data_IF_800957535129
#
_entry.id   IF_800957535129
#
_cell.length_a   1.000
_cell.length_b   1.000
_cell.length_c   1.000
_cell.angle_alpha   90.00
_cell.angle_beta   90.00
_cell.angle_gamma   90.00
#
_symmetry.space_group_name_H-M   'P 1'
#
loop_
_entity.id
_entity.type
_entity.pdbx_description
1 polymer ?
#
# COMPACT_ATOMS: atom_id res chain seq x y z
N UNK A 1 4.23 20.06 -9.11
CA UNK A 1 4.19 18.92 -8.09
C UNK A 1 5.34 18.21 -7.43
N UNK A 2 5.28 17.63 -6.03
CA UNK A 2 6.10 17.05 -6.33
C UNK A 2 6.36 15.42 -6.66
N UNK A 3 7.20 14.81 -6.64
CA UNK A 3 7.27 13.35 -7.42
C UNK A 3 6.46 12.34 -6.30
N UNK A 4 6.29 11.23 -6.69
CA UNK A 4 5.84 10.11 -5.76
C UNK A 4 7.25 10.16 -5.20
N UNK A 5 8.14 10.06 -5.25
CA UNK A 5 9.24 9.83 -4.82
C UNK A 5 9.66 10.45 -3.64
N UNK A 6 9.53 11.75 -4.11
CA UNK A 6 9.73 12.93 -3.04
C UNK A 6 8.67 12.64 -1.81
N UNK A 7 7.19 12.58 -2.17
CA UNK A 7 6.70 12.53 -1.18
C UNK A 7 6.48 11.53 -0.48
N UNK A 8 6.97 10.28 -0.70
CA UNK A 8 7.37 8.88 -0.14
C UNK A 8 8.81 9.09 0.80
N UNK A 9 9.53 9.80 0.46
CA UNK A 9 10.95 10.23 0.99
C UNK A 9 10.24 10.79 2.21
N UNK A 10 9.77 12.11 2.38
CA UNK A 10 9.58 13.14 3.08
C UNK A 10 8.63 12.22 4.36
N UNK A 11 8.04 11.30 3.72
CA UNK A 11 7.46 10.91 5.40
C UNK A 11 8.07 9.75 5.64
N UNK A 12 8.94 8.80 4.78
CA UNK A 12 9.23 7.60 5.25
C UNK A 12 11.22 8.06 6.14
N UNK A 13 11.42 9.77 5.93
CA UNK A 13 12.51 9.99 6.60
C UNK A 13 12.18 10.38 8.23
N UNK A 14 11.15 10.98 8.30
CA UNK A 14 10.59 11.53 9.37
C UNK A 14 9.25 10.04 9.72
N UNK A 15 9.14 9.53 9.98
CA UNK A 15 7.90 8.71 10.08
C UNK A 15 7.09 8.47 11.51
N UNK A 16 8.12 8.25 12.23
CA UNK A 16 7.72 8.73 13.61
C UNK A 16 7.13 9.99 14.12
N UNK A 17 7.36 11.18 13.43
CA UNK A 17 6.44 12.26 13.60
C UNK A 17 5.52 12.37 12.94
N UNK A 18 5.69 11.62 11.83
CA UNK A 18 3.81 11.43 10.70
C UNK A 18 3.03 10.52 11.46
N UNK A 19 3.51 9.44 12.26
CA UNK A 19 2.52 8.73 12.64
C UNK A 19 1.96 9.28 14.30
N UNK A 20 2.67 10.19 14.56
CA UNK A 20 2.51 11.08 15.85
C UNK A 20 1.64 12.14 15.40
N UNK A 21 2.13 12.36 14.62
CA UNK A 21 1.09 13.60 13.90
C UNK A 21 -0.56 13.02 13.35
N UNK A 22 -0.79 12.09 12.78
CA UNK A 22 -2.15 10.85 12.40
C UNK A 22 -2.69 10.52 13.69
N UNK A 23 -1.91 10.07 14.89
CA UNK A 23 -2.01 9.71 15.57
C UNK A 23 -3.10 10.61 17.00
N UNK A 24 -2.52 12.40 16.53
CA UNK A 24 -2.72 13.08 17.30
C UNK A 24 -4.24 13.91 16.79
N UNK A 25 -4.53 13.17 15.48
CA UNK A 25 -5.85 13.87 14.36
C UNK A 25 -7.63 13.33 15.21
N UNK A 26 -8.19 13.83 15.65
CA UNK A 26 -9.51 13.88 16.48
C UNK A 26 -9.74 12.85 15.98
N UNK A 27 -10.12 12.64 14.85
CA UNK A 27 -11.06 11.21 14.38
C UNK A 27 -9.83 9.93 15.07
N UNK A 28 -8.72 9.85 14.54
CA UNK A 28 -7.57 9.03 14.94
C UNK A 28 -8.11 8.51 16.42
N UNK A 29 -7.66 9.44 17.51
CA UNK A 29 -7.26 9.48 18.81
C UNK A 29 -8.38 9.45 18.98
N UNK A 30 -9.94 9.30 18.63
CA UNK A 30 -10.77 9.24 19.65
C UNK A 30 -11.48 7.61 19.05
N UNK A 31 -10.99 7.01 18.04
CA UNK A 31 -11.07 5.61 17.82
C UNK A 31 -10.07 4.83 18.18
N UNK A 32 -9.16 5.43 18.52
CA UNK A 32 -7.45 4.67 19.31
C UNK A 32 -8.00 4.42 20.79
N UNK A 33 -8.54 5.60 21.60
CA UNK A 33 -8.95 5.57 22.74
C UNK A 33 -10.35 4.99 22.76
N UNK A 34 -11.59 4.73 22.26
CA UNK A 34 -12.18 3.64 22.05
C UNK A 34 -11.72 1.66 22.04
N UNK A 35 -11.13 1.98 21.25
CA UNK A 35 -10.49 1.00 20.78
C UNK A 35 -9.37 0.16 22.38
N UNK A 36 -8.48 1.07 22.66
CA UNK A 36 -7.93 0.81 24.15
C UNK A 36 -8.91 0.11 25.29
N UNK A 37 -9.89 0.96 25.31
CA UNK A 37 -11.49 1.07 26.59
C UNK A 37 -11.46 0.16 26.43
N UNK A 38 -12.16 -0.75 25.15
CA UNK A 38 -12.91 -1.80 24.77
C UNK A 38 -13.10 -2.99 24.78
N UNK A 39 -11.66 -3.13 23.93
CA UNK A 39 -10.69 -4.47 23.12
C UNK A 39 -11.18 -5.40 24.54
N UNK A 40 -10.18 -5.27 25.52
CA UNK A 40 -9.81 -6.21 26.72
C UNK A 40 -11.12 -6.71 27.32
N UNK A 41 -12.61 -6.33 27.05
CA UNK A 41 -13.99 -6.24 27.62
C UNK A 41 -14.29 -7.69 26.54
N UNK A 42 -13.86 -7.84 25.15
CA UNK A 42 -14.53 -8.51 24.71
C UNK A 42 -13.52 -9.72 24.34
N UNK A 43 -14.24 -11.46 24.90
CA UNK A 43 -14.00 -12.39 25.39
C UNK A 43 -13.83 -13.15 24.59
N UNK A 44 -15.27 -13.06 23.57
CA UNK A 44 -15.46 -13.90 22.39
C UNK A 44 -15.11 -13.56 21.17
N UNK A 45 -15.31 -14.42 19.76
CA UNK A 45 -15.35 -13.94 18.76
C UNK A 45 -16.70 -13.41 18.41
N UNK A 46 -18.28 -14.13 19.07
CA UNK A 46 -19.54 -13.29 19.04
C UNK A 46 -19.55 -12.21 19.86
N UNK A 47 -18.74 -11.55 20.54
CA UNK A 47 -18.40 -10.18 21.23
C UNK A 47 -17.92 -9.03 19.97
N UNK A 48 -16.47 -9.41 19.62
CA UNK A 48 -15.79 -9.35 18.55
C UNK A 48 -16.77 -9.05 17.82
N UNK A 49 -17.31 -9.78 17.11
CA UNK A 49 -17.95 -9.62 15.71
C UNK A 49 -19.65 -8.52 16.19
N UNK A 50 -19.83 -8.77 17.19
CA UNK A 50 -21.33 -8.02 17.58
C UNK A 50 -20.97 -6.45 17.55
N UNK A 51 -19.79 -6.40 18.49
CA UNK A 51 -19.37 -4.69 18.37
C UNK A 51 -18.16 -4.48 16.84
N UNK A 52 -19.49 -3.51 16.23
CA UNK A 52 -19.23 -2.93 15.16
C UNK A 52 -17.65 -2.54 15.11
N UNK A 53 -18.24 -1.20 15.86
CA UNK A 53 -16.46 -0.42 16.22
C UNK A 53 -15.53 -0.49 16.40
N UNK A 54 -15.63 -1.71 17.12
CA UNK A 54 -13.70 -2.45 17.39
C UNK A 54 -13.65 -3.38 16.26
N UNK A 55 -14.57 -4.21 15.45
CA UNK A 55 -14.27 -4.95 14.10
C UNK A 55 -14.28 -4.54 13.24
N UNK A 56 -14.43 -3.01 12.81
CA UNK A 56 -14.43 -2.31 11.68
C UNK A 56 -12.76 -1.70 12.10
N UNK A 57 -12.61 -1.02 13.27
CA UNK A 57 -11.25 -0.78 13.82
C UNK A 57 -10.02 -2.03 13.62
N UNK A 58 -10.34 -3.00 13.76
CA UNK A 58 -9.62 -3.76 13.45
C UNK A 58 -9.00 -4.32 11.87
N UNK A 59 -9.87 -4.80 11.17
CA UNK A 59 -10.50 -4.88 9.95
C UNK A 59 -9.37 -3.39 9.10
N UNK A 60 -10.06 -2.50 9.53
CA UNK A 60 -8.87 -1.35 9.00
C UNK A 60 -7.52 -1.27 9.63
N UNK A 61 -7.25 -1.69 10.43
CA UNK A 61 -5.81 -1.99 10.75
C UNK A 61 -5.03 -2.72 10.26
N UNK A 62 -5.51 -3.84 9.73
CA UNK A 62 -4.65 -5.13 8.81
C UNK A 62 -5.36 -4.92 7.29
N UNK A 63 -6.05 -3.66 7.19
CA UNK A 63 -6.30 -3.12 5.49
C UNK A 63 -7.26 -3.99 4.97
N UNK A 64 -8.18 -4.35 5.66
CA UNK A 64 -9.44 -5.22 5.34
C UNK A 64 -10.65 -4.24 5.49
N UNK A 65 -10.90 -3.00 5.53
CA UNK A 65 -11.70 -2.46 5.68
C UNK A 65 -12.84 -2.43 4.93
N UNK A 66 -12.42 -2.80 3.68
CA UNK A 66 -13.85 -2.56 2.07
C UNK A 66 -14.40 -4.30 2.57
N UNK A 67 -13.83 -5.13 3.57
CA UNK A 67 -14.32 -6.02 4.00
C UNK A 67 -14.80 -6.56 4.96
N UNK A 68 -15.31 -5.24 5.14
CA UNK A 68 -16.16 -5.35 6.85
C UNK A 68 -17.61 -6.18 6.94
N UNK A 69 -18.11 -5.47 5.98
CA UNK A 69 -19.39 -6.29 5.53
C UNK A 69 -19.07 -8.07 5.54
N UNK A 70 -18.19 -8.61 5.56
CA UNK A 70 -18.39 -9.89 5.05
C UNK A 70 -18.05 -10.73 6.80
N UNK A 71 -18.83 -10.86 7.86
CA UNK A 71 -19.00 -10.93 8.82
C UNK A 71 -19.15 -12.70 9.16
N UNK A 72 -19.54 -13.41 8.12
CA UNK A 72 -19.88 -14.63 8.51
C UNK A 72 -18.68 -15.44 7.56
N UNK A 73 -17.54 -14.27 6.56
CA UNK A 73 -16.73 -14.62 6.03
C UNK A 73 -15.36 -14.98 7.49
N UNK A 74 -15.53 -13.91 7.94
CA UNK A 74 -14.65 -13.60 9.35
C UNK A 74 -14.57 -14.12 10.28
N UNK A 75 -15.62 -14.80 10.75
CA UNK A 75 -16.33 -15.36 11.65
C UNK A 75 -15.51 -16.55 11.15
N UNK A 76 -15.60 -18.00 10.21
CA UNK A 76 -14.70 -18.48 10.01
C UNK A 76 -13.75 -18.67 9.73
N UNK A 77 -12.99 -17.25 9.28
CA UNK A 77 -11.74 -17.21 9.59
C UNK A 77 -10.73 -17.20 10.85
N UNK A 78 -11.82 -16.41 12.18
CA UNK A 78 -11.50 -16.59 13.41
C UNK A 78 -11.73 -17.98 13.75
N UNK A 79 -12.49 -18.64 13.86
CA UNK A 79 -13.39 -20.00 14.27
C UNK A 79 -12.46 -20.99 13.78
N UNK A 80 -11.96 -21.07 12.73
CA UNK A 80 -10.57 -22.11 12.53
C UNK A 80 -9.20 -21.53 12.59
N UNK A 81 -9.14 -20.17 12.80
CA UNK A 81 -7.53 -19.52 13.23
C UNK A 81 -7.00 -19.86 12.37
N UNK A 82 -5.11 -20.41 13.02
CA UNK A 82 -4.20 -20.11 11.71
C UNK A 82 -3.08 -21.10 12.49
N UNK A 83 -3.61 -22.14 13.72
CA UNK A 83 -2.82 -23.18 13.80
C UNK A 83 -2.93 -24.74 13.51
N UNK A 84 -3.63 -25.07 12.31
CA UNK A 84 -3.77 -25.88 11.76
C UNK A 84 -3.33 -25.76 10.51
N UNK A 85 -2.68 -26.56 9.75
CA UNK A 85 -1.98 -26.13 7.94
C UNK A 85 -3.15 -26.17 6.92
N UNK A 86 -4.53 -26.85 7.57
CA UNK A 86 -5.23 -26.84 6.46
C UNK A 86 -6.74 -26.19 6.92
N UNK A 87 -6.53 -24.78 7.95
CA UNK A 87 -7.34 -23.97 8.38
C UNK A 87 -7.86 -23.12 6.95
N UNK A 88 -8.95 -21.92 7.18
CA UNK A 88 -9.42 -21.65 5.84
C UNK A 88 -8.45 -20.53 5.91
N UNK A 89 -7.84 -19.80 7.35
CA UNK A 89 -7.13 -18.38 6.45
C UNK A 89 -5.75 -18.75 6.08
N UNK A 90 -5.40 -19.80 6.38
CA UNK A 90 -3.94 -20.49 5.67
C UNK A 90 -4.50 -21.01 4.27
N UNK A 91 -5.45 -21.27 3.88
CA UNK A 91 -5.89 -21.74 2.35
C UNK A 91 -6.24 -20.35 1.72
N UNK A 92 -6.24 -19.23 2.18
CA UNK A 92 -6.44 -18.15 1.34
C UNK A 92 -5.43 -17.62 0.45
N UNK A 93 -5.48 -17.09 -0.34
CA UNK A 93 -4.19 -16.56 -1.32
C UNK A 93 -3.98 -15.10 -0.73
N UNK A 94 -4.82 -14.20 0.40
CA UNK A 94 -4.78 -12.96 0.72
C UNK A 94 -4.02 -13.06 2.54
N UNK A 95 -3.02 -13.04 2.74
CA UNK A 95 -2.38 -13.46 3.94
C UNK A 95 -3.20 -12.17 4.84
N UNK A 96 -3.38 -10.81 4.61
CA UNK A 96 -4.01 -10.34 5.57
C UNK A 96 -4.74 -11.05 6.42
N UNK A 97 -5.28 -11.86 6.13
CA UNK A 97 -6.91 -13.15 7.20
C UNK A 97 -5.84 -13.67 7.76
N UNK A 98 -5.13 -14.38 7.27
CA UNK A 98 -4.12 -15.51 8.43
C UNK A 98 -3.71 -14.25 9.29
N UNK A 99 -2.78 -13.06 8.98
CA UNK A 99 -2.59 -11.81 9.94
C UNK A 99 -3.35 -11.48 11.03
N UNK A 100 -4.65 -11.52 10.92
CA UNK A 100 -5.65 -10.81 11.58
C UNK A 100 -5.71 -11.84 12.19
N UNK A 101 -6.35 -13.31 11.72
CA UNK A 101 -6.74 -14.51 12.63
C UNK A 101 -5.05 -14.89 13.61
N UNK A 102 -4.11 -14.58 13.43
CA UNK A 102 -3.05 -14.52 14.20
C UNK A 102 -3.14 -13.98 15.28
N UNK A 103 -3.62 -12.36 15.40
CA UNK A 103 -3.83 -11.66 16.20
C UNK A 103 -4.84 -11.68 17.21
N UNK A 104 -5.91 -11.96 16.48
CA UNK A 104 -6.85 -12.45 17.09
C UNK A 104 -7.77 -13.82 17.70
N UNK A 105 -6.55 -14.74 17.65
CA UNK A 105 -6.79 -16.11 18.07
C UNK A 105 -7.51 -16.87 19.39
N UNK A 106 -8.63 -16.33 18.69
CA UNK A 106 -9.96 -16.92 20.09
C UNK A 106 -10.03 -18.84 19.81
N UNK A 107 -9.31 -19.11 19.04
CA UNK A 107 -9.04 -20.49 19.20
C UNK A 107 -8.25 -21.49 20.17
N UNK A 108 -7.05 -20.85 20.23
CA UNK A 108 -5.91 -20.53 20.69
C UNK A 108 -5.86 -20.45 22.40
N UNK A 109 -6.48 -19.10 22.32
CA UNK A 109 -6.58 -18.27 23.70
C UNK A 109 -7.69 -17.83 23.95
N UNK A 110 -8.59 -18.23 23.63
CA UNK A 110 -10.22 -17.97 23.97
C UNK A 110 -10.25 -16.51 24.66
N UNK A 111 -11.09 -16.09 25.37
CA UNK A 111 -11.16 -15.24 26.26
C UNK A 111 -10.09 -13.92 26.94
N UNK A 112 -8.77 -14.30 26.70
CA UNK A 112 -7.64 -13.93 26.74
C UNK A 112 -6.86 -13.38 25.61
N UNK A 113 -7.04 -13.71 24.57
CA UNK A 113 -7.15 -12.97 23.33
C UNK A 113 -6.81 -11.97 23.14
N UNK A 114 -8.21 -10.67 23.37
CA UNK A 114 -7.98 -9.45 23.61
C UNK A 114 -6.69 -8.54 24.55
N UNK A 115 -6.50 -9.23 25.30
CA UNK A 115 -5.54 -8.90 26.73
C UNK A 115 -4.03 -8.83 26.16
N UNK A 116 -3.44 -9.43 25.08
CA UNK A 116 -2.70 -9.42 24.50
C UNK A 116 -2.06 -8.23 23.70
N UNK A 117 -0.57 -7.95 23.91
CA UNK A 117 -0.07 -6.38 23.23
C UNK A 117 -0.14 -6.24 21.68
N UNK A 118 -0.18 -7.80 21.26
CA UNK A 118 -0.17 -7.64 19.77
C UNK A 118 -1.82 -7.24 19.47
N UNK A 119 -3.06 -7.81 20.03
CA UNK A 119 -4.45 -7.46 19.62
C UNK A 119 -4.83 -5.94 20.56
N UNK A 120 -3.87 -5.25 21.41
CA UNK A 120 -4.36 -4.09 21.97
C UNK A 120 -2.85 -3.01 21.08
N UNK A 121 -2.11 -2.49 21.76
CA UNK A 121 -1.17 -1.63 21.22
C UNK A 121 -0.42 -1.69 19.38
N UNK A 122 -0.29 -3.11 19.30
CA UNK A 122 -0.23 -3.93 18.05
C UNK A 122 -1.24 -3.34 16.87
N UNK A 123 -2.14 -3.58 17.01
CA UNK A 123 -3.65 -3.23 15.93
C UNK A 123 -4.16 -1.67 16.21
N UNK A 124 -3.41 -0.84 17.44
CA UNK A 124 -3.20 0.82 17.77
C UNK A 124 -2.24 1.33 16.55
N UNK A 125 -0.95 0.33 16.72
CA UNK A 125 0.33 0.96 15.92
C UNK A 125 -0.24 0.67 14.30
N UNK A 126 -1.22 -0.81 13.96
CA UNK A 126 -1.28 -0.92 12.76
C UNK A 126 -2.36 0.12 12.05
N UNK A 127 -3.77 0.61 12.93
CA UNK A 127 -4.12 1.48 12.59
C UNK A 127 -3.72 2.50 12.13
N UNK A 128 -2.98 3.23 13.16
CA UNK A 128 -2.09 4.29 12.69
C UNK A 128 -1.25 4.64 11.72
N UNK A 129 -0.53 3.28 11.24
CA UNK A 129 0.18 3.22 10.28
C UNK A 129 -0.97 3.08 8.97
N UNK A 130 -1.76 2.16 8.81
CA UNK A 130 -2.86 2.13 7.62
C UNK A 130 -3.37 3.55 7.14
N UNK A 131 -3.67 4.63 8.61
CA UNK A 131 -4.54 5.84 8.66
C UNK A 131 -3.37 6.56 7.99
N UNK A 132 -2.17 6.79 8.14
CA UNK A 132 -0.92 7.42 7.63
C UNK A 132 -0.74 6.96 5.56
N UNK A 133 -0.98 5.92 5.57
CA UNK A 133 -0.94 5.08 4.76
C UNK A 133 -2.13 5.38 3.51
N UNK A 134 -3.30 5.71 3.82
CA UNK A 134 -4.55 6.09 3.17
C UNK A 134 -4.70 7.11 3.48
N UNK A 135 -4.25 8.12 3.81
CA UNK A 135 -4.16 10.25 3.50
C UNK A 135 -3.25 10.04 3.07
N UNK A 136 -1.78 9.64 2.71
CA UNK A 136 -0.94 9.78 2.03
C UNK A 136 -1.60 9.26 0.70
N UNK A 137 -2.43 8.60 0.28
CA UNK A 137 -2.92 8.10 -0.71
C UNK A 137 -3.69 8.74 -1.39
N UNK A 138 -4.40 9.60 -0.79
CA UNK A 138 -5.22 10.12 -1.20
C UNK A 138 -5.00 11.54 -2.07
N UNK A 139 -3.41 11.99 -1.67
CA UNK A 139 -2.88 12.71 -2.80
C UNK A 139 -1.90 11.77 -3.78
N UNK A 140 -1.60 10.95 -3.88
CA UNK A 140 -1.06 9.90 -4.29
C UNK A 140 -0.77 8.30 -3.98
N UNK A 141 -1.40 7.39 -4.73
CA UNK A 141 -2.02 5.97 -4.75
C UNK A 141 -0.42 5.84 -4.95
N UNK A 142 0.51 5.96 -5.72
CA UNK A 142 2.08 5.57 -5.57
C UNK A 142 2.53 6.01 -4.17
N UNK A 143 2.40 7.08 -3.94
CA UNK A 143 3.18 7.19 -1.81
C UNK A 143 2.32 6.16 -1.13
N UNK A 144 0.86 5.87 -1.03
CA UNK A 144 0.57 4.77 -0.20
C UNK A 144 0.59 3.20 -0.17
N UNK A 145 1.29 3.05 -1.92
CA UNK A 145 2.08 1.88 -2.24
C UNK A 145 3.51 1.94 -2.00
N UNK A 146 4.07 2.51 -2.09
CA UNK A 146 5.59 2.23 -1.09
C UNK A 146 5.35 2.70 0.02
N UNK A 147 5.01 3.24 0.90
CA UNK A 147 4.56 3.28 2.14
C UNK A 147 4.38 1.77 2.60
N UNK A 148 2.80 1.41 2.15
CA UNK A 148 2.56 -0.40 2.61
C UNK A 148 3.69 -1.09 2.40
N UNK A 149 4.54 -1.27 1.23
CA UNK A 149 5.29 -2.64 0.58
C UNK A 149 6.95 -1.94 1.59
N UNK A 150 7.12 -0.60 1.67
CA UNK A 150 8.55 -0.58 3.01
C UNK A 150 7.85 -1.01 4.19
N UNK A 151 6.65 -0.82 4.78
CA UNK A 151 6.02 -1.80 5.76
C UNK A 151 6.15 -2.90 5.70
N UNK A 152 5.71 -3.86 4.64
CA UNK A 152 5.67 -5.19 4.60
C UNK A 152 7.24 -5.80 4.06
N UNK A 153 7.84 -5.47 3.49
CA UNK A 153 9.08 -5.57 3.14
C UNK A 153 9.86 -6.97 4.03
N UNK A 154 10.25 -6.44 5.72
CA UNK A 154 10.81 -7.42 5.71
C UNK A 154 10.15 -8.73 6.33
N UNK A 155 8.61 -8.77 5.89
CA UNK A 155 7.99 -9.84 6.13
C UNK A 155 8.16 -10.82 5.32
N UNK A 156 8.57 -10.31 3.94
CA UNK A 156 8.38 -10.79 2.51
C UNK A 156 9.61 -12.25 2.74
N UNK A 157 9.37 -13.36 2.85
CA UNK A 157 10.10 -14.37 2.56
C UNK A 157 10.24 -15.43 1.09
N UNK A 158 8.94 -15.28 0.11
CA UNK A 158 8.50 -15.83 -0.42
C UNK A 158 8.15 -15.11 -1.68
N UNK A 159 7.81 -15.38 -3.22
CA UNK A 159 7.44 -14.78 -4.03
C UNK A 159 5.82 -14.84 -4.05
N UNK A 160 5.42 -15.70 -3.06
CA UNK A 160 4.10 -16.42 -2.66
C UNK A 160 3.46 -15.09 -1.83
N UNK A 161 4.46 -14.50 -1.22
CA UNK A 161 4.24 -13.92 0.48
C UNK A 161 3.25 -11.92 -0.66
N UNK A 162 4.60 -11.87 -2.01
CA UNK A 162 3.96 -11.03 -3.06
C UNK A 162 2.89 -11.19 -3.83
N UNK A 163 2.92 -12.45 -4.43
CA UNK A 163 1.67 -12.63 -5.28
C UNK A 163 0.48 -12.84 -4.25
N UNK A 164 0.32 -13.15 -2.79
CA UNK A 164 -0.77 -13.35 -1.82
C UNK A 164 -1.71 -11.80 -1.91
N UNK A 165 -0.32 -10.62 -1.73
CA UNK A 165 -0.74 -9.55 -1.65
C UNK A 165 -1.01 -8.43 -2.90
N UNK A 166 -1.80 -8.15 -3.43
CA UNK A 166 -2.12 -7.26 -4.19
C UNK A 166 -1.73 -5.73 -4.04
N UNK A 167 -1.67 -5.28 -3.49
CA UNK A 167 -0.44 -4.14 -3.06
C UNK A 167 1.06 -4.36 -3.06
N UNK A 168 1.06 -5.74 -2.83
CA UNK A 168 2.80 -6.26 -2.74
C UNK A 168 3.03 -6.45 -4.38
N UNK A 169 1.84 -7.00 -4.54
CA UNK A 169 2.28 -7.41 -6.10
C UNK A 169 2.29 -6.43 -7.12
N UNK A 170 1.29 -5.11 -7.41
CA UNK A 170 1.36 -4.14 -8.15
C UNK A 170 2.76 -3.52 -8.01
N UNK A 171 3.33 -2.67 -6.62
CA UNK A 171 4.38 -2.42 -6.47
C UNK A 171 5.88 -3.33 -7.31
N UNK A 172 5.30 -4.55 -7.48
CA UNK A 172 6.33 -5.45 -7.87
C UNK A 172 6.14 -5.37 -9.40
N UNK A 173 4.77 -5.43 -9.71
CA UNK A 173 5.03 -5.79 -10.85
C UNK A 173 5.26 -4.21 -11.78
N UNK A 174 4.51 -3.01 -11.02
CA UNK A 174 4.91 -1.92 -11.63
C UNK A 174 6.05 -1.61 -11.70
N UNK A 175 7.44 -1.71 -11.03
CA UNK A 175 8.93 -1.36 -10.53
C UNK A 175 9.65 -2.53 -12.02
N UNK A 176 9.35 -3.73 -11.95
CA UNK A 176 9.85 -4.71 -12.86
C UNK A 176 9.29 -4.44 -14.37
N UNK A 177 8.39 -3.71 -14.46
CA UNK A 177 7.81 -3.40 -15.74
C UNK A 177 6.72 -4.55 -16.59
N UNK A 178 6.50 -5.69 -15.24
CA UNK A 178 5.73 -7.17 -15.46
C UNK A 178 4.45 -6.67 -15.96
N UNK A 179 3.92 -7.24 -17.06
CA UNK A 179 2.65 -6.84 -17.82
C UNK A 179 1.75 -7.71 -16.62
N UNK A 180 0.38 -7.32 -16.50
CA UNK A 180 -0.90 -8.47 -15.76
C UNK A 180 -1.16 -9.51 -16.16
N UNK A 181 -0.83 -9.05 -17.73
CA UNK A 181 -1.47 -10.36 -18.63
C UNK A 181 -0.31 -11.72 -18.77
N UNK A 182 1.41 -10.91 -18.13
CA UNK A 182 2.25 -12.05 -18.48
C UNK A 182 2.20 -13.23 -17.87
N UNK A 183 1.13 -13.08 -16.66
CA UNK A 183 0.65 -14.20 -15.68
C UNK A 183 -0.28 -15.25 -16.05
N UNK A 184 -0.40 -15.27 -17.48
CA UNK A 184 -1.28 -16.50 -17.65
C UNK A 184 -0.50 -17.76 -17.87
N UNK A 185 0.84 -18.48 -16.98
CA UNK A 185 1.05 -19.59 -16.74
C UNK A 185 0.72 -20.01 -15.22
N UNK A 186 -0.20 -19.54 -14.32
CA UNK A 186 -0.81 -20.01 -13.20
C UNK A 186 0.42 -19.19 -12.08
N UNK A 187 0.19 -19.27 -10.88
CA UNK A 187 0.77 -19.26 -9.86
C UNK A 187 2.49 -19.19 -9.62
N UNK A 188 2.69 -20.41 -10.08
CA UNK A 188 3.70 -20.74 -10.05
C UNK A 188 4.84 -20.24 -11.11
N UNK A 189 4.61 -19.88 -12.13
CA UNK A 189 5.07 -19.42 -13.64
C UNK A 189 5.16 -17.86 -13.01
N UNK A 190 4.33 -17.52 -12.21
CA UNK A 190 4.40 -15.57 -11.93
C UNK A 190 5.71 -15.93 -10.68
N UNK A 191 5.58 -16.54 -9.71
CA UNK A 191 6.49 -16.48 -8.87
C UNK A 191 7.79 -16.87 -9.15
N UNK A 192 7.63 -17.79 -10.18
CA UNK A 192 9.62 -18.08 -10.78
C UNK A 192 10.22 -16.78 -11.40
N UNK A 193 9.08 -15.86 -12.19
CA UNK A 193 9.68 -14.54 -12.63
C UNK A 193 9.82 -14.05 -11.99
N UNK A 194 8.91 -13.61 -11.14
CA UNK A 194 9.09 -12.50 -9.73
C UNK A 194 10.98 -13.19 -8.62
N UNK A 195 11.05 -14.38 -8.71
CA UNK A 195 12.24 -14.68 -7.99
C UNK A 195 13.74 -14.27 -8.96
N UNK A 196 13.17 -14.77 -10.07
CA UNK A 196 14.28 -14.20 -11.23
C UNK A 196 14.54 -12.99 -11.37
N UNK A 197 13.63 -12.06 -11.37
CA UNK A 197 13.61 -10.89 -11.29
C UNK A 197 14.17 -9.54 -10.51
N UNK A 198 13.57 -10.58 -8.89
CA UNK A 198 13.70 -9.65 -7.68
C UNK A 198 14.36 -11.04 -6.73
N UNK A 199 15.23 -10.17 -5.83
CA UNK A 199 16.24 -10.97 -4.96
C UNK A 199 15.19 -11.00 -3.49
N UNK A 200 14.60 -12.09 -3.13
CA UNK A 200 13.56 -11.79 -1.59
C UNK A 200 14.79 -11.52 -0.68
N UNK A 201 15.73 -12.35 -0.75
CA UNK A 201 16.57 -11.56 0.84
C UNK A 201 17.05 -10.22 0.80
N UNK A 202 16.77 -9.77 -0.70
CA UNK A 202 16.92 -8.39 -0.37
C UNK A 202 16.21 -7.10 -0.25
N UNK A 203 14.94 -7.42 -0.05
CA UNK A 203 13.47 -7.11 0.82
C UNK A 203 14.25 -6.93 2.22
N UNK A 204 14.75 -7.96 3.13
CA UNK A 204 14.97 -7.34 4.41
C UNK A 204 16.14 -6.11 4.50
N UNK A 205 16.55 -6.09 3.76
CA UNK A 205 17.39 -4.50 3.86
C UNK A 205 16.78 -3.33 3.67
N UNK A 206 16.75 -2.32 4.90
CA UNK A 206 15.96 -1.28 4.20
C UNK A 206 16.49 -0.36 3.57
N UNK A 207 17.78 -0.51 2.91
CA UNK A 207 18.65 0.44 1.71
C UNK A 207 18.06 0.26 0.70
N UNK A 208 18.04 -1.38 0.55
CA UNK A 208 17.60 -2.45 -0.88
C UNK A 208 16.47 -1.68 -1.10
N UNK A 209 15.77 -1.93 0.03
CA UNK A 209 13.84 -1.59 -0.14
C UNK A 209 13.90 -0.22 -0.61
N UNK A 210 14.84 0.75 -0.30
CA UNK A 210 14.42 2.28 -0.50
C UNK A 210 14.89 2.35 -1.80
N UNK A 211 16.30 1.94 -2.80
CA UNK A 211 16.08 1.64 -3.82
C UNK A 211 15.53 0.46 -5.19
N UNK A 212 15.12 0.05 -4.61
CA UNK A 212 13.28 -0.71 -5.20
C UNK A 212 12.20 0.37 -5.21
N UNK A 213 12.15 0.84 -4.43
CA UNK A 213 11.18 2.17 -4.44
C UNK A 213 11.35 3.17 -5.13
N UNK A 214 12.68 4.25 -5.11
CA UNK A 214 12.76 4.65 -6.01
C UNK A 214 12.60 4.41 -7.56
N UNK A 215 12.82 3.06 -7.90
CA UNK A 215 12.50 2.38 -9.31
C UNK A 215 11.18 2.13 -9.71
N UNK A 216 10.44 1.66 -8.36
CA UNK A 216 8.92 1.51 -8.53
C UNK A 216 8.35 2.78 -8.60
N UNK A 217 8.66 4.19 -7.71
CA UNK A 217 7.97 5.44 -7.98
C UNK A 217 8.23 6.35 -8.98
N UNK A 218 9.30 5.91 -9.73
CA UNK A 218 9.79 6.40 -11.04
C UNK A 218 8.92 5.87 -12.49
N UNK A 219 8.76 4.36 -12.21
CA UNK A 219 7.90 3.84 -12.90
C UNK A 219 6.83 4.15 -12.87
N UNK A 220 5.85 4.32 -11.67
CA UNK A 220 4.60 4.69 -11.19
C UNK A 220 4.31 6.14 -11.66
N UNK A 221 5.55 7.07 -11.44
CA UNK A 221 5.42 8.87 -11.96
C UNK A 221 5.06 8.66 -13.64
N UNK A 222 6.01 8.08 -14.12
CA UNK A 222 5.97 8.38 -15.81
C UNK A 222 4.85 7.40 -16.18
N UNK A 223 4.10 6.33 -15.62
CA UNK A 223 2.92 6.00 -16.36
C UNK A 223 1.26 6.89 -16.02
N UNK A 224 1.54 7.31 -14.58
CA UNK A 224 0.29 7.91 -13.63
C UNK A 224 0.45 9.43 -13.61
N UNK A 225 1.90 10.06 -13.86
CA UNK A 225 1.86 11.51 -13.46
C UNK A 225 2.72 12.13 -14.31
N UNK A 226 2.65 11.69 -15.73
CA UNK A 226 3.45 11.67 -16.89
C UNK A 226 3.55 13.29 -17.05
N UNK A 227 2.97 14.57 -16.61
CA UNK A 227 2.39 15.84 -16.53
C UNK A 227 3.33 16.55 -15.12
N UNK A 228 4.16 15.41 -14.43
CA UNK A 228 5.12 16.00 -13.20
C UNK A 228 6.71 15.44 -13.54
N UNK A 229 7.02 14.85 -14.41
CA UNK A 229 8.56 14.55 -14.45
C UNK A 229 8.99 15.58 -15.49
N UNK A 230 10.07 16.08 -14.64
CA UNK A 230 11.08 17.37 -15.48
C UNK A 230 11.70 16.35 -16.57
N UNK A 231 12.60 15.31 -16.15
CA UNK A 231 13.27 14.52 -17.00
C UNK A 231 12.24 14.12 -18.83
N UNK A 232 10.29 14.22 -18.54
CA UNK A 232 10.05 14.26 -19.43
C UNK A 232 9.57 15.19 -20.15
N UNK A 233 9.52 16.19 -19.37
CA UNK A 233 9.58 17.84 -20.11
C UNK A 233 10.70 18.17 -20.66
N UNK A 234 12.19 17.39 -20.05
CA UNK A 234 13.69 17.70 -21.54
C UNK A 234 13.46 16.74 -22.31
N UNK A 235 12.89 15.51 -22.28
CA UNK A 235 13.02 14.55 -23.40
C UNK A 235 11.69 14.76 -24.67
N UNK A 236 10.78 15.69 -24.51
CA UNK A 236 9.38 16.28 -25.00
C UNK A 236 9.57 17.35 -25.46
N UNK A 237 10.58 18.25 -24.52
CA UNK A 237 11.04 20.05 -24.70
C UNK A 237 12.29 19.76 -25.79
N UNK A 238 12.55 19.25 -26.34
CA UNK A 238 13.43 19.24 -27.64
C UNK A 238 12.12 18.80 -29.14
N UNK A 239 11.27 19.02 -28.87
CA UNK A 239 10.31 18.36 -30.28
C UNK A 239 9.08 19.21 -29.76
N UNK A 240 9.15 20.28 -29.17
CA UNK A 240 8.11 21.20 -29.30
C UNK A 240 8.87 22.41 -30.43
N UNK A 241 8.66 21.61 -31.87
CA UNK A 241 8.66 23.07 -33.06
C UNK A 241 8.86 24.16 -32.38
N UNK A 242 9.67 24.80 -32.36
CA UNK A 242 10.21 26.36 -33.24
C UNK A 242 9.54 26.28 -34.61
N UNK A 243 8.67 25.98 -34.65
CA UNK A 243 7.84 26.21 -35.75
C UNK A 243 7.81 27.65 -35.94
N UNK A 244 8.88 28.65 -35.98
CA UNK A 244 8.43 30.00 -37.25
C UNK A 244 7.75 29.31 -38.04
N UNK A 245 6.28 30.62 -37.77
CA UNK A 245 5.34 30.36 -38.56
C UNK A 245 5.60 31.20 -39.42
N UNK A 246 5.80 30.18 -41.07
CA UNK A 246 5.62 30.74 -41.97
C UNK A 246 4.83 31.76 -42.75
N UNK A 247 3.44 31.49 -42.29
CA UNK A 247 2.54 32.79 -42.09
C UNK A 247 3.10 34.12 -41.91
N UNK A 248 4.16 34.17 -40.30
CA UNK A 248 4.72 35.47 -39.82
C UNK A 248 5.92 35.98 -40.15
N UNK A 249 6.48 34.85 -41.01
CA UNK A 249 7.27 35.47 -41.83
C UNK A 249 7.13 36.10 -43.42
N UNK A 250 6.35 35.68 -43.88
CA UNK A 250 4.73 36.28 -45.10
C UNK A 250 4.12 37.30 -45.10
N UNK A 251 4.24 38.02 -43.76
CA UNK A 251 3.31 38.98 -43.11
C UNK A 251 4.13 39.94 -43.19
N UNK A 252 5.44 39.84 -42.69
CA UNK A 252 6.68 41.07 -42.83
C UNK A 252 7.00 41.25 -43.97
N UNK A 253 6.76 40.28 -45.56
CA UNK A 253 7.11 40.76 -46.56
C UNK A 253 5.92 41.50 -47.23
N UNK A 254 4.65 41.42 -47.05
CA UNK A 254 4.31 42.84 -47.77
C UNK A 254 4.21 43.96 -47.11
N UNK A 255 4.43 44.81 -45.84
CA UNK A 255 4.69 45.70 -45.62
C UNK A 255 5.70 46.57 -45.92
N UNK A 256 6.63 46.03 -47.25
CA UNK A 256 7.86 46.96 -47.57
C UNK A 256 7.23 47.37 -49.55
N UNK A 257 5.80 46.86 -49.63
CA UNK A 257 5.32 47.20 -51.07
C UNK A 257 3.74 48.17 -50.69
N UNK A 258 3.92 49.10 -49.86
CA UNK A 258 2.45 49.93 -50.30
C UNK A 258 3.06 51.29 -49.84
N UNK A 259 3.95 51.55 -50.42
CA UNK A 259 3.96 52.99 -50.84
C UNK A 259 4.18 53.58 -52.40
N UNK A 260 3.42 53.95 -52.72
CA UNK A 260 2.67 54.76 -54.34
C UNK A 260 1.92 55.09 -54.21
#
# INVERSE_FOLDING_TARGET
>A
MMTTFTNYQLISRDIQKSLARVAAEPVTAREVKYYLENIEKVKSIDDFLGNHRLYAFAMKAYGLEDMTYAKAFMRKVLTEGVSDKSSFANRLADERYKEFAKVFDFKTYGETTTTFERARQGTVDNYIRQSLEISAGQEDAGVRLALYFERKAPGINSPYDILADPALLQVVQTALNIPETASGGGIDAQAAMIEHKLDIDSLSDPEKVKRFLQRFTTMWDAKNNAASSPVLTLFTGSSASAGMNVEMLMSLQRVKYSDT
#
